data_IF_473900974071
#
_entry.id   IF_473900974071
#
_cell.length_a   1.000
_cell.length_b   1.000
_cell.length_c   1.000
_cell.angle_alpha   90.00
_cell.angle_beta   90.00
_cell.angle_gamma   90.00
#
_symmetry.space_group_name_H-M   'P 1'
#
loop_
_entity.id
_entity.type
_entity.pdbx_description
1 polymer ?
#
# COMPACT_ATOMS: atom_id res chain seq x y z
N UNK A 1 5.46 -0.43 2.76
CA UNK A 1 4.67 -1.09 2.07
C UNK A 1 3.68 -2.23 2.69
N UNK A 2 2.79 -1.91 2.39
CA UNK A 2 1.70 -2.83 3.06
C UNK A 2 1.59 -3.47 1.36
N UNK A 3 1.05 -4.97 1.54
CA UNK A 3 0.97 -5.54 0.16
C UNK A 3 0.40 -6.55 0.47
N UNK A 4 -0.41 -7.23 -0.60
CA UNK A 4 -1.38 -8.91 -0.22
C UNK A 4 -0.39 -9.37 -0.02
N UNK A 5 -0.37 -10.42 0.76
CA UNK A 5 0.04 -12.03 0.83
C UNK A 5 0.36 -12.75 -0.70
N UNK A 6 1.57 -12.75 -0.38
CA UNK A 6 2.02 -13.99 -2.06
C UNK A 6 2.10 -12.43 -3.44
N UNK A 7 1.76 -11.49 -3.75
CA UNK A 7 2.09 -10.95 -4.37
C UNK A 7 3.78 -10.60 -4.66
N UNK A 8 4.33 -10.17 -3.63
CA UNK A 8 5.72 -9.91 -4.48
C UNK A 8 6.18 -11.50 -4.70
N UNK A 9 5.73 -12.69 -4.16
CA UNK A 9 6.46 -14.27 -4.24
C UNK A 9 6.15 -14.08 -6.06
N UNK A 10 4.74 -13.42 -5.90
CA UNK A 10 3.99 -13.81 -8.10
C UNK A 10 5.23 -13.26 -8.43
N UNK A 11 5.45 -11.55 -8.71
CA UNK A 11 5.98 -10.86 -9.00
C UNK A 11 7.64 -11.38 -9.19
N UNK A 12 8.67 -11.87 -8.24
CA UNK A 12 9.66 -12.76 -8.44
C UNK A 12 9.35 -13.78 -9.47
N UNK A 13 8.61 -14.40 -9.63
CA UNK A 13 8.32 -15.85 -10.44
C UNK A 13 7.90 -15.56 -11.70
N UNK A 14 7.26 -14.22 -12.04
CA UNK A 14 7.15 -14.00 -13.22
C UNK A 14 8.14 -12.89 -13.70
N UNK A 15 9.43 -12.66 -13.28
CA UNK A 15 10.55 -12.02 -14.20
C UNK A 15 10.09 -10.39 -13.80
N UNK A 16 9.64 -10.14 -12.73
CA UNK A 16 8.95 -8.76 -12.30
C UNK A 16 8.31 -8.00 -13.45
N UNK A 17 7.37 -9.06 -14.05
CA UNK A 17 6.34 -8.51 -15.08
C UNK A 17 5.32 -7.05 -14.58
N UNK A 18 5.36 -7.41 -13.52
CA UNK A 18 4.42 -6.82 -12.19
C UNK A 18 5.37 -5.88 -11.55
N UNK A 19 5.49 -4.40 -12.09
CA UNK A 19 6.29 -3.77 -11.35
C UNK A 19 6.63 -2.82 -9.60
N UNK A 20 5.84 -4.17 -9.04
CA UNK A 20 5.23 -3.88 -7.41
C UNK A 20 6.01 -3.61 -6.38
N UNK A 21 7.49 -3.90 -6.77
CA UNK A 21 8.41 -3.67 -5.98
C UNK A 21 9.05 -2.55 -6.18
N UNK A 22 9.08 -1.58 -7.24
CA UNK A 22 9.32 -0.38 -7.75
C UNK A 22 8.22 0.72 -7.65
N UNK A 23 6.91 0.70 -7.38
CA UNK A 23 6.01 1.21 -7.09
C UNK A 23 4.82 1.13 -8.10
N UNK A 24 5.45 0.93 -9.52
CA UNK A 24 4.96 1.24 -11.09
C UNK A 24 4.05 0.50 -11.33
N UNK A 25 3.57 -0.86 -10.34
CA UNK A 25 1.93 -1.70 -11.00
C UNK A 25 1.27 -0.65 -10.84
N UNK A 26 -0.18 -1.47 -11.82
CA UNK A 26 -1.12 -0.33 -11.99
C UNK A 26 -2.11 -0.66 -10.58
N UNK A 27 -2.61 -0.33 -10.41
CA UNK A 27 -3.92 -0.46 -8.75
C UNK A 27 -5.38 -0.34 -9.38
N UNK A 28 -6.34 -0.96 -9.30
CA UNK A 28 -7.66 -0.70 -9.47
C UNK A 28 -8.96 -0.25 -8.74
N UNK A 29 -9.48 0.75 -8.30
CA UNK A 29 -9.59 0.96 -6.77
C UNK A 29 -9.29 0.85 -5.57
N UNK A 30 -8.42 1.29 -6.44
CA UNK A 30 -6.74 1.22 -4.77
C UNK A 30 -7.36 2.08 -3.77
N UNK A 31 -6.29 2.07 -2.73
CA UNK A 31 -6.52 3.27 -1.12
C UNK A 31 -6.60 4.69 -1.68
N UNK A 32 -6.37 5.13 -0.82
CA UNK A 32 -6.17 6.57 -0.72
C UNK A 32 -4.55 6.73 -0.16
N UNK A 33 -4.00 7.72 -0.76
CA UNK A 33 -2.41 8.58 -0.22
C UNK A 33 -3.20 9.92 0.59
N UNK A 34 -2.86 9.64 1.95
CA UNK A 34 -3.08 10.87 2.37
C UNK A 34 -2.05 11.56 3.29
N UNK A 35 -1.36 12.79 2.82
CA UNK A 35 -0.69 13.36 4.01
C UNK A 35 -1.09 14.33 4.97
N UNK A 36 -0.56 14.08 6.30
CA UNK A 36 -0.84 14.56 7.58
C UNK A 36 -0.12 14.80 8.35
N UNK A 37 -0.10 15.94 9.25
CA UNK A 37 0.70 16.31 10.32
C UNK A 37 1.34 14.58 10.95
N UNK A 38 2.20 14.54 11.12
CA UNK A 38 2.69 13.30 12.19
C UNK A 38 2.02 12.91 13.37
N UNK A 39 1.62 14.09 13.93
CA UNK A 39 1.36 13.71 15.70
C UNK A 39 -0.66 13.10 15.34
N UNK A 40 -0.89 13.41 13.93
CA UNK A 40 -2.70 12.83 13.83
C UNK A 40 -2.37 11.49 12.83
N UNK A 41 -1.67 11.38 12.66
CA UNK A 41 -1.28 10.44 11.59
C UNK A 41 -1.71 8.96 12.01
N UNK A 42 -1.07 8.77 13.40
CA UNK A 42 -1.28 7.32 14.31
C UNK A 42 -2.84 7.46 14.86
N UNK A 43 -3.75 8.61 14.71
CA UNK A 43 -4.89 9.13 15.58
C UNK A 43 -6.09 8.23 14.45
N UNK A 44 -5.52 8.51 13.28
CA UNK A 44 -6.61 9.01 11.82
C UNK A 44 -6.07 7.18 11.36
N UNK A 45 -5.63 6.63 11.36
CA UNK A 45 -5.28 5.48 11.45
C UNK A 45 -6.30 4.24 12.23
N UNK A 46 -6.23 4.90 13.63
CA UNK A 46 -6.91 4.25 14.30
C UNK A 46 -8.70 4.75 13.96
N UNK A 47 -8.90 5.85 13.99
CA UNK A 47 -10.29 6.35 14.12
C UNK A 47 -10.64 5.23 12.41
N UNK A 48 -9.64 5.55 11.24
CA UNK A 48 -10.38 4.42 10.10
C UNK A 48 -10.82 3.37 10.65
N UNK A 49 -9.86 2.82 11.21
CA UNK A 49 -9.88 1.47 11.66
C UNK A 49 -11.13 1.02 12.29
N UNK A 50 -11.87 1.85 12.94
CA UNK A 50 -12.78 1.64 14.01
C UNK A 50 -14.05 2.15 13.38
N UNK A 51 -13.82 2.62 12.17
CA UNK A 51 -15.10 3.17 11.01
C UNK A 51 -15.22 2.43 10.14
N UNK A 52 -14.14 2.18 9.09
CA UNK A 52 -14.29 1.30 8.23
C UNK A 52 -13.90 -0.41 8.12
N UNK A 53 -13.60 -0.34 9.57
CA UNK A 53 -12.88 -2.03 10.07
C UNK A 53 -11.82 -2.18 8.93
N UNK A 54 -11.24 -1.40 8.58
CA UNK A 54 -10.28 -1.41 7.70
C UNK A 54 -8.72 -1.20 8.31
N UNK A 55 -7.61 -1.50 8.59
CA UNK A 55 -6.41 -0.62 8.75
C UNK A 55 -5.73 0.16 7.86
N UNK A 56 -5.16 0.83 8.08
CA UNK A 56 -4.81 1.71 7.01
C UNK A 56 -2.84 2.03 7.79
N UNK A 57 -1.88 2.23 6.81
CA UNK A 57 -0.53 2.02 7.48
C UNK A 57 -0.23 3.44 6.77
N UNK A 58 0.88 3.75 7.78
CA UNK A 58 1.90 5.04 7.58
C UNK A 58 3.06 4.27 6.43
N UNK A 59 2.82 4.66 5.38
CA UNK A 59 3.84 4.16 4.23
C UNK A 59 5.01 4.87 3.92
N UNK A 60 5.42 6.19 4.39
CA UNK A 60 6.22 6.88 4.79
C UNK A 60 6.61 8.48 5.23
N UNK A 61 7.00 9.70 4.76
CA UNK A 61 7.43 10.91 5.56
C UNK A 61 7.51 11.30 4.34
N UNK A 62 7.18 13.32 4.21
CA UNK A 62 7.36 14.21 2.90
C UNK A 62 8.12 14.76 3.84
N UNK A 63 9.59 14.86 3.29
CA UNK A 63 10.89 16.11 3.12
C UNK A 63 10.55 16.88 2.55
N UNK A 64 11.76 18.36 3.03
CA UNK A 64 12.05 19.29 1.70
C UNK A 64 12.32 18.92 0.70
N UNK A 65 12.25 19.49 -0.21
CA UNK A 65 13.02 18.92 -1.95
C UNK A 65 11.78 18.99 -3.47
N UNK A 66 12.28 18.46 -4.54
CA UNK A 66 12.00 19.11 -5.58
C UNK A 66 10.47 18.67 -6.32
N UNK A 67 9.53 18.18 -5.00
CA UNK A 67 8.38 18.17 -5.61
C UNK A 67 8.39 16.32 -6.21
N UNK A 68 9.38 15.81 -5.85
CA UNK A 68 9.43 14.35 -6.19
C UNK A 68 9.03 13.17 -5.40
N UNK A 69 8.54 12.24 -5.56
CA UNK A 69 8.29 11.25 -5.11
C UNK A 69 9.24 10.01 -4.75
N UNK A 70 9.84 9.33 -3.98
CA UNK A 70 11.03 7.95 -4.61
C UNK A 70 10.38 6.95 -3.38
N UNK A 71 10.74 5.99 -3.56
CA UNK A 71 11.07 4.51 -3.18
C UNK A 71 12.11 4.24 -2.36
N UNK A 72 12.65 4.08 -0.83
CA UNK A 72 13.77 3.61 -0.74
C UNK A 72 14.49 1.94 -1.92
N UNK A 73 15.49 2.30 -1.57
CA UNK A 73 16.13 1.45 -2.28
C UNK A 73 15.21 -0.09 -1.89
N UNK A 74 15.34 -0.60 -0.99
CA UNK A 74 14.80 -1.86 -0.08
C UNK A 74 13.61 -1.30 0.47
N UNK A 75 12.19 -1.10 0.35
CA UNK A 75 11.13 -1.47 0.82
C UNK A 75 10.76 -2.09 1.78
N UNK A 76 10.39 -2.14 3.16
CA UNK A 76 10.05 -2.89 3.84
C UNK A 76 8.75 -3.37 3.55
N UNK A 77 8.48 -5.07 3.12
CA UNK A 77 7.16 -5.57 2.92
C UNK A 77 6.50 -5.78 4.37
N UNK A 78 5.57 -5.42 4.15
CA UNK A 78 4.58 -5.65 5.19
C UNK A 78 3.36 -6.75 4.61
N UNK A 79 3.08 -7.82 4.68
CA UNK A 79 2.18 -8.57 4.11
C UNK A 79 1.08 -8.61 5.05
N UNK A 80 -0.24 -8.11 3.76
CA UNK A 80 -1.33 -7.97 4.13
C UNK A 80 -2.50 -9.23 3.81
N UNK A 81 -3.12 -10.18 4.64
CA UNK A 81 -3.48 -11.39 4.68
C UNK A 81 -4.95 -10.68 3.68
N UNK A 82 -4.98 -11.50 2.52
CA UNK A 82 -6.58 -11.36 1.45
C UNK A 82 -7.45 -11.31 2.48
N UNK A 83 -8.09 -9.87 3.06
CA UNK A 83 -9.72 -10.32 3.63
C UNK A 83 -10.95 -10.77 2.04
N UNK A 84 -11.05 -11.52 2.70
CA UNK A 84 -12.45 -12.13 1.95
C UNK A 84 -13.89 -11.60 2.21
N UNK A 85 -14.07 -10.48 1.58
CA UNK A 85 -14.70 -9.42 1.54
C UNK A 85 -15.79 -9.76 0.69
N UNK A 86 -15.67 -10.44 -0.18
CA UNK A 86 -17.00 -11.16 -1.03
C UNK A 86 -16.96 -9.97 -2.25
N UNK A 87 -16.08 -9.27 -2.40
CA UNK A 87 -15.93 -8.32 -3.81
C UNK A 87 -15.20 -9.69 -4.41
N UNK A 88 -16.40 -10.21 -5.67
CA UNK A 88 -15.82 -10.98 -6.63
C UNK A 88 -14.73 -10.26 -7.28
N UNK A 89 -13.10 -10.86 -7.63
CA UNK A 89 -12.75 -10.24 -8.20
C UNK A 89 -13.10 -10.27 -9.70
N UNK A 90 -13.87 -9.01 -10.52
CA UNK A 90 -13.99 -8.84 -11.85
C UNK A 90 -13.13 -9.13 -12.56
N UNK A 91 -13.01 -10.81 -12.74
CA UNK A 91 -12.91 -11.40 -14.27
C UNK A 91 -14.08 -11.63 -14.96
N UNK A 92 -14.33 -10.48 -15.95
CA UNK A 92 -14.59 -11.17 -17.62
C UNK A 92 -14.21 -11.37 -18.02
#
# INVERSE_FOLDING_TARGET
>A
MPMIARMCATAKITGNTLPLLQGEAPEISGGLLVVLPREQAVAYCKALKMIEHRQAWIVGIVENGDRTARLIEKPRVIEVPAKDNGVSLCCR
#
